data_IF_488151188309
#
_entry.id   IF_488151188309
#
_cell.length_a   1.000
_cell.length_b   1.000
_cell.length_c   1.000
_cell.angle_alpha   90.00
_cell.angle_beta   90.00
_cell.angle_gamma   90.00
#
_symmetry.space_group_name_H-M   'P 1'
#
loop_
_entity.id
_entity.type
_entity.pdbx_description
1 polymer ?
#
# COMPACT_ATOMS: atom_id res chain seq x y z
N UNK A 1 -28.26 66.10 -33.17
CA UNK A 1 -28.70 64.65 -32.42
C UNK A 1 -28.08 63.33 -32.56
N UNK A 2 -26.69 63.42 -31.83
CA UNK A 2 -25.42 62.04 -32.35
C UNK A 2 -25.55 61.38 -30.57
N UNK A 3 -26.11 59.72 -31.42
CA UNK A 3 -25.93 58.88 -30.31
C UNK A 3 -24.83 58.39 -30.02
N UNK A 4 -24.00 58.59 -28.79
CA UNK A 4 -22.61 57.71 -29.12
C UNK A 4 -23.30 56.43 -28.07
N UNK A 5 -23.68 55.59 -28.93
CA UNK A 5 -23.04 54.29 -28.10
C UNK A 5 -22.34 53.26 -28.51
N UNK A 6 -21.39 52.84 -27.86
CA UNK A 6 -20.22 51.71 -29.11
C UNK A 6 -18.79 51.56 -28.02
N UNK A 7 -18.99 51.50 -26.71
CA UNK A 7 -17.50 51.26 -25.87
C UNK A 7 -17.64 50.55 -24.41
N UNK A 8 -19.01 49.67 -24.48
CA UNK A 8 -19.26 49.51 -23.04
C UNK A 8 -19.25 47.70 -23.17
N UNK A 9 -18.93 47.19 -24.80
CA UNK A 9 -19.54 45.51 -24.80
C UNK A 9 -18.04 45.02 -25.22
N UNK A 10 -16.77 45.44 -24.89
CA UNK A 10 -15.57 44.80 -25.19
C UNK A 10 -14.97 44.29 -24.01
N UNK A 11 -15.18 44.59 -22.78
CA UNK A 11 -14.51 44.16 -21.82
C UNK A 11 -15.15 43.07 -20.87
N UNK A 12 -16.11 42.69 -21.01
CA UNK A 12 -17.08 41.33 -20.17
C UNK A 12 -16.52 40.15 -20.67
N UNK A 13 -15.72 39.79 -22.29
CA UNK A 13 -16.00 38.83 -22.86
C UNK A 13 -13.88 38.19 -22.09
N UNK A 14 -13.00 38.88 -21.43
CA UNK A 14 -11.68 38.90 -21.25
C UNK A 14 -11.46 38.00 -19.94
N UNK A 15 -12.33 37.90 -19.16
CA UNK A 15 -12.56 37.32 -17.82
C UNK A 15 -12.76 35.61 -17.56
N UNK A 16 -13.34 35.44 -18.77
CA UNK A 16 -13.48 33.94 -18.25
C UNK A 16 -13.13 32.82 -18.78
N UNK A 17 -11.74 32.98 -19.57
CA UNK A 17 -10.99 32.44 -19.83
C UNK A 17 -9.39 31.66 -19.55
N UNK A 18 -9.73 32.26 -17.92
CA UNK A 18 -8.55 32.04 -16.95
C UNK A 18 -8.68 31.07 -15.52
N UNK A 19 -9.89 30.24 -16.03
CA UNK A 19 -10.24 28.96 -14.70
C UNK A 19 -10.07 27.40 -14.94
N UNK A 20 -9.70 27.13 -16.19
CA UNK A 20 -9.27 25.92 -16.74
C UNK A 20 -7.46 25.49 -16.67
N UNK A 21 -7.16 26.03 -15.48
CA UNK A 21 -5.72 25.15 -15.33
C UNK A 21 -6.43 23.58 -14.39
N UNK A 22 -6.00 23.06 -15.65
CA UNK A 22 -6.47 21.38 -15.04
C UNK A 22 -5.39 21.33 -14.22
N UNK A 23 -5.62 20.69 -12.90
CA UNK A 23 -4.85 19.68 -12.37
C UNK A 23 -4.62 18.54 -12.44
N UNK A 24 -3.68 18.53 -13.44
CA UNK A 24 -3.44 16.89 -13.81
C UNK A 24 -3.60 16.06 -12.26
N UNK A 25 -4.15 15.56 -12.16
CA UNK A 25 -4.35 14.18 -10.78
C UNK A 25 -3.32 13.07 -11.48
N UNK A 26 -2.43 13.31 -10.34
CA UNK A 26 -1.21 12.22 -10.68
C UNK A 26 -1.80 10.85 -10.00
N UNK A 27 -2.58 10.36 -10.85
CA UNK A 27 -3.04 9.33 -10.23
C UNK A 27 -2.18 8.03 -10.25
N UNK A 28 -0.75 8.34 -10.12
CA UNK A 28 -0.39 7.25 -9.99
C UNK A 28 0.33 7.09 -8.64
N UNK A 29 -0.25 6.53 -7.89
CA UNK A 29 -0.35 6.07 -6.41
C UNK A 29 0.70 5.86 -5.61
N UNK A 30 1.38 7.00 -5.05
CA UNK A 30 2.51 6.70 -4.11
C UNK A 30 1.75 6.07 -2.57
N UNK A 31 2.37 4.90 -2.66
CA UNK A 31 1.28 4.39 -1.43
C UNK A 31 1.84 5.16 -0.34
N UNK A 32 1.66 5.89 0.18
CA UNK A 32 2.48 6.17 1.55
C UNK A 32 2.61 5.34 2.60
N UNK A 33 3.19 4.92 3.20
CA UNK A 33 3.04 3.58 4.33
C UNK A 33 2.37 3.94 5.20
N UNK A 34 1.33 3.41 5.84
CA UNK A 34 0.92 3.67 7.07
C UNK A 34 1.11 3.63 8.47
N UNK A 35 1.58 4.01 9.43
CA UNK A 35 2.43 3.35 10.87
C UNK A 35 1.35 2.14 11.22
N UNK A 36 1.87 1.31 12.00
CA UNK A 36 1.06 -0.09 12.91
C UNK A 36 1.74 -0.01 13.76
N UNK A 37 0.84 -0.03 15.02
CA UNK A 37 1.09 -0.41 16.25
C UNK A 37 1.10 -1.42 16.64
N UNK A 38 2.66 -2.55 17.07
CA UNK A 38 3.06 -3.42 17.35
C UNK A 38 3.47 -3.46 18.58
N UNK A 39 2.94 -2.56 19.64
CA UNK A 39 3.42 -2.40 21.00
C UNK A 39 2.84 -3.41 21.78
N UNK A 40 1.90 -4.45 21.12
CA UNK A 40 0.75 -5.47 21.86
C UNK A 40 1.64 -7.13 21.30
N UNK A 41 2.70 -6.61 20.51
CA UNK A 41 3.56 -8.53 19.53
C UNK A 41 4.59 -8.67 21.05
N UNK A 42 4.72 -9.63 21.41
CA UNK A 42 6.19 -9.59 21.67
C UNK A 42 6.98 -9.15 20.91
N UNK A 43 8.64 -9.01 21.52
CA UNK A 43 9.79 -8.36 21.10
C UNK A 43 10.04 -9.48 19.93
N UNK A 44 10.60 -9.28 18.83
CA UNK A 44 11.55 -10.25 17.88
C UNK A 44 13.53 -9.74 18.29
N UNK A 45 14.04 -10.80 18.54
CA UNK A 45 15.45 -10.84 18.63
C UNK A 45 16.23 -10.22 17.58
N UNK A 46 16.88 -8.76 18.02
CA UNK A 46 17.40 -8.67 16.61
C UNK A 46 16.60 -7.21 15.95
N UNK A 47 15.30 -7.17 16.32
CA UNK A 47 14.83 -6.07 15.48
C UNK A 47 14.24 -6.22 14.25
N UNK A 48 14.21 -4.55 14.15
CA UNK A 48 14.29 -4.29 12.44
C UNK A 48 15.49 -4.72 11.84
N UNK A 49 16.89 -4.32 12.82
CA UNK A 49 18.40 -4.43 11.85
C UNK A 49 18.47 -6.27 11.50
N UNK A 50 18.21 -7.04 12.25
CA UNK A 50 18.64 -8.17 12.17
C UNK A 50 17.16 -9.09 11.86
N UNK A 51 16.36 -9.50 10.35
CA UNK A 51 15.50 -9.70 10.32
C UNK A 51 15.34 -11.43 10.54
N UNK A 52 14.68 -12.13 11.12
CA UNK A 52 14.47 -13.51 11.21
C UNK A 52 13.96 -14.53 10.15
N UNK A 53 14.22 -15.67 9.48
CA UNK A 53 13.83 -16.39 8.21
C UNK A 53 12.41 -16.75 8.54
N UNK A 54 11.56 -17.05 9.36
CA UNK A 54 10.09 -17.45 9.87
C UNK A 54 9.42 -16.91 10.47
N UNK A 55 8.21 -16.83 10.01
CA UNK A 55 7.10 -16.08 11.43
C UNK A 55 7.03 -16.69 12.85
N UNK A 56 7.49 -15.86 13.27
CA UNK A 56 7.16 -16.02 14.83
C UNK A 56 5.76 -15.61 15.20
N UNK A 57 4.87 -15.65 14.54
CA UNK A 57 3.68 -15.06 14.81
C UNK A 57 2.49 -15.88 14.16
N UNK A 58 2.93 -16.72 13.71
CA UNK A 58 2.38 -18.01 12.99
C UNK A 58 1.18 -18.50 14.32
N UNK A 59 -0.44 -18.27 14.02
CA UNK A 59 -1.33 -18.73 15.18
C UNK A 59 -1.23 -17.68 15.78
N UNK A 60 -0.81 -16.98 15.90
CA UNK A 60 -0.82 -16.04 17.08
C UNK A 60 -2.16 -14.93 16.79
N UNK A 61 -3.17 -15.14 17.57
CA UNK A 61 -4.32 -14.34 17.39
C UNK A 61 -4.67 -12.55 17.54
N UNK A 62 -3.69 -12.08 18.51
CA UNK A 62 -3.42 -10.59 18.20
C UNK A 62 -2.02 -10.26 17.13
N UNK A 63 -1.21 -10.99 16.97
CA UNK A 63 -0.62 -10.74 15.61
C UNK A 63 -1.63 -10.60 14.33
N UNK A 64 -2.08 -11.45 14.25
CA UNK A 64 -3.44 -11.76 13.24
C UNK A 64 -4.44 -10.53 13.29
N UNK A 65 -4.92 -10.04 14.47
CA UNK A 65 -5.75 -8.70 14.22
C UNK A 65 -4.89 -7.68 14.09
N UNK A 66 -4.20 -7.57 14.39
CA UNK A 66 -2.94 -6.62 13.82
C UNK A 66 -2.80 -6.72 12.31
N UNK A 67 -2.56 -7.32 11.83
CA UNK A 67 -1.87 -7.78 10.76
C UNK A 67 -3.51 -7.62 9.60
N UNK A 68 -4.67 -8.35 9.95
CA UNK A 68 -5.76 -7.81 9.43
C UNK A 68 -5.54 -6.15 9.12
N UNK A 69 -5.98 -5.61 9.94
CA UNK A 69 -5.78 -4.18 10.29
C UNK A 69 -4.06 -3.51 9.45
N UNK A 70 -3.19 -3.83 9.20
CA UNK A 70 -1.95 -3.15 8.77
C UNK A 70 -2.58 -3.34 7.21
N UNK A 71 -2.20 -4.58 6.60
CA UNK A 71 -2.60 -4.97 5.45
C UNK A 71 -3.79 -4.50 5.26
N UNK A 72 -5.25 -3.96 5.68
CA UNK A 72 -6.00 -3.41 5.47
C UNK A 72 -5.48 -1.72 4.53
N UNK A 73 -5.02 -0.83 5.57
CA UNK A 73 -4.07 0.12 5.04
C UNK A 73 -3.00 0.10 4.37
N UNK A 74 -2.38 -0.88 4.32
CA UNK A 74 -1.13 -0.73 3.72
C UNK A 74 -1.28 -1.64 2.02
N UNK A 75 -2.03 -2.74 1.91
CA UNK A 75 -1.58 -3.79 0.68
C UNK A 75 -3.11 -4.29 0.16
N UNK A 76 -4.05 -3.89 0.57
CA UNK A 76 -5.28 -4.28 0.29
C UNK A 76 -5.85 -3.28 -0.80
N UNK A 77 -4.92 -2.15 -1.13
CA UNK A 77 -5.29 -1.28 -2.18
C UNK A 77 -5.01 -2.00 -3.47
N UNK A 78 -3.80 -2.76 -3.46
CA UNK A 78 -3.35 -3.46 -4.65
C UNK A 78 -3.54 -4.40 -4.69
N UNK A 79 -3.37 -5.39 -3.50
CA UNK A 79 -3.61 -7.06 -3.66
C UNK A 79 -5.10 -7.33 -3.24
N UNK A 80 -5.66 -6.34 -2.91
CA UNK A 80 -7.71 -6.66 -3.15
C UNK A 80 -7.81 -7.02 -1.29
N UNK A 81 -9.15 -6.74 -1.15
CA UNK A 81 -9.49 -7.13 0.53
C UNK A 81 -9.53 -8.84 0.45
N UNK A 82 -9.23 -9.13 1.53
CA UNK A 82 -9.27 -10.84 1.96
C UNK A 82 -8.25 -11.31 1.48
N UNK A 83 -7.35 -9.93 0.65
CA UNK A 83 -5.74 -10.75 -0.31
C UNK A 83 -6.16 -11.32 -1.72
N UNK A 84 -7.97 -10.85 -1.73
CA UNK A 84 -8.24 -11.74 -3.47
C UNK A 84 -7.85 -10.66 -4.30
N UNK A 85 -7.01 -11.02 -4.95
CA UNK A 85 -6.43 -10.28 -6.29
C UNK A 85 -7.68 -9.58 -7.15
N UNK A 86 -7.83 -8.16 -7.78
CA UNK A 86 -8.28 -7.45 -8.29
C UNK A 86 -7.62 -7.88 -9.85
N UNK A 87 -6.15 -8.41 -9.64
CA UNK A 87 -5.23 -8.08 -11.20
C UNK A 87 -4.38 -6.93 -11.16
N UNK A 88 -4.44 -5.71 -10.36
CA UNK A 88 -3.28 -4.99 -10.29
C UNK A 88 -1.45 -5.97 -9.71
N UNK A 89 -2.21 -6.77 -8.76
CA UNK A 89 -1.15 -7.63 -7.85
C UNK A 89 -1.39 -8.64 -7.80
N UNK A 90 -0.20 -9.89 -7.68
CA UNK A 90 -0.72 -11.02 -7.25
C UNK A 90 -1.34 -11.30 -6.21
N UNK A 91 -2.32 -12.39 -6.07
CA UNK A 91 -3.39 -13.24 -5.30
C UNK A 91 -2.57 -13.35 -3.75
N UNK A 92 -2.40 -13.34 -2.78
CA UNK A 92 -1.86 -13.33 -1.58
C UNK A 92 -2.31 -15.00 -1.01
N UNK A 93 -3.72 -14.93 -1.20
CA UNK A 93 -3.85 -16.49 -0.88
C UNK A 93 -2.79 -17.88 -1.08
N UNK A 94 -2.82 -17.34 -2.46
CA UNK A 94 -1.52 -18.67 -2.84
C UNK A 94 -0.21 -18.80 -2.39
N UNK A 95 -0.13 -17.59 -1.61
CA UNK A 95 0.95 -17.75 -0.83
C UNK A 95 1.36 -18.76 0.27
N UNK A 96 2.63 -19.99 -0.63
CA UNK A 96 2.64 -20.91 0.56
C UNK A 96 2.80 -20.95 2.12
N UNK A 97 2.12 -21.75 2.70
CA UNK A 97 2.40 -22.01 4.21
C UNK A 97 3.98 -22.20 5.03
N UNK A 98 4.33 -22.01 5.98
CA UNK A 98 5.52 -22.60 6.17
C UNK A 98 6.75 -21.50 5.48
N UNK A 99 7.93 -21.74 5.95
CA UNK A 99 9.01 -21.37 5.77
C UNK A 99 9.88 -21.06 4.19
N UNK A 100 8.67 -21.66 2.96
CA UNK A 100 9.26 -20.97 1.43
C UNK A 100 8.03 -19.74 1.72
N UNK A 101 6.55 -20.04 1.68
CA UNK A 101 5.90 -18.44 2.01
C UNK A 101 6.58 -17.34 2.69
N UNK A 102 7.26 -17.75 3.91
CA UNK A 102 7.48 -16.79 4.84
C UNK A 102 9.44 -16.28 4.12
N UNK A 103 9.99 -16.78 3.76
CA UNK A 103 10.88 -16.36 2.80
C UNK A 103 10.50 -15.72 1.79
N UNK A 104 9.76 -16.37 0.96
CA UNK A 104 9.11 -15.14 -0.26
C UNK A 104 8.49 -13.97 -0.14
N UNK A 105 7.34 -14.63 1.20
CA UNK A 105 6.94 -13.35 2.02
C UNK A 105 8.05 -11.96 2.01
N UNK A 106 8.70 -12.24 3.27
CA UNK A 106 9.67 -11.59 3.90
C UNK A 106 10.96 -10.77 2.89
N UNK A 107 10.92 -11.11 1.62
CA UNK A 107 11.72 -10.77 0.86
C UNK A 107 10.93 -9.75 -0.45
N UNK A 108 10.26 -9.70 -0.37
CA UNK A 108 9.10 -8.86 -1.14
C UNK A 108 8.77 -7.70 -0.08
N UNK A 109 8.21 -7.70 1.17
CA UNK A 109 7.68 -7.19 1.80
C UNK A 109 9.06 -6.08 2.32
N UNK A 110 10.25 -6.62 2.50
CA UNK A 110 11.19 -5.73 2.78
C UNK A 110 11.95 -5.05 1.56
N UNK A 111 12.06 -5.46 0.22
CA UNK A 111 12.68 -4.73 -0.46
C UNK A 111 11.90 -4.11 -1.86
N UNK A 112 10.42 -4.89 -1.40
CA UNK A 112 9.54 -4.35 -2.57
C UNK A 112 9.87 -5.19 -4.22
N UNK A 113 9.38 -4.52 -5.03
CA UNK A 113 9.48 -5.15 -6.94
C UNK A 113 9.79 -4.10 -7.33
N UNK A 114 10.82 -4.15 -8.00
CA UNK A 114 11.13 -3.28 -9.60
C UNK A 114 11.36 -3.83 -11.05
N UNK A 115 10.94 -3.74 -11.97
CA UNK A 115 11.06 -4.26 -13.09
C UNK A 115 10.80 -3.17 -14.05
N UNK A 116 12.60 -3.19 -15.36
CA UNK A 116 12.73 -2.09 -16.25
C UNK A 116 12.79 -0.74 -15.41
N UNK A 117 13.12 -0.50 -14.28
CA UNK A 117 13.11 1.08 -13.44
C UNK A 117 11.84 1.29 -12.51
N UNK A 118 10.82 0.56 -13.09
CA UNK A 118 9.55 1.04 -12.48
C UNK A 118 9.74 0.10 -11.49
N UNK A 119 9.23 0.95 -9.87
CA UNK A 119 8.30 0.44 -8.99
C UNK A 119 6.82 -0.30 -9.33
N UNK A 120 6.68 -1.41 -9.23
CA UNK A 120 5.33 -2.21 -9.03
C UNK A 120 4.99 -2.37 -7.65
N UNK A 121 5.80 -3.13 -6.39
CA UNK A 121 5.49 -2.72 -5.29
C UNK A 121 6.72 -2.04 -3.94
N UNK A 122 6.29 -1.02 -3.59
CA UNK A 122 7.06 -0.58 -2.79
C UNK A 122 7.60 -0.87 -1.63
N UNK A 123 8.96 -1.01 -0.69
CA UNK A 123 9.61 -1.58 -0.07
C UNK A 123 9.09 -0.91 1.05
N UNK A 124 8.49 -1.95 2.41
CA UNK A 124 7.64 -1.75 3.70
C UNK A 124 8.84 -1.89 5.31
N UNK A 125 9.82 -2.67 4.60
CA UNK A 125 10.13 -3.46 5.63
C UNK A 125 11.02 -2.09 6.55
N UNK A 126 11.53 -1.12 5.87
CA UNK A 126 12.50 0.19 6.96
C UNK A 126 11.20 0.84 7.35
N UNK A 127 10.14 1.54 7.24
CA UNK A 127 8.85 2.06 7.53
C UNK A 127 7.75 1.20 8.55
N UNK A 128 7.40 -0.04 8.15
CA UNK A 128 6.41 -0.69 8.69
C UNK A 128 7.43 -1.77 9.75
N UNK A 129 8.25 -1.57 9.58
CA UNK A 129 9.21 -2.67 10.31
C UNK A 129 8.97 -4.19 10.62
N UNK A 130 10.20 -5.10 11.49
CA UNK A 130 9.78 -6.40 11.12
C UNK A 130 8.54 -7.34 12.11
N UNK A 131 8.12 -6.51 13.05
CA UNK A 131 6.61 -7.24 13.86
C UNK A 131 5.73 -6.83 13.13
N UNK A 132 5.42 -5.49 11.71
CA UNK A 132 3.94 -5.46 11.08
C UNK A 132 4.10 -6.17 10.01
N UNK A 133 5.76 -6.42 9.50
CA UNK A 133 5.69 -7.65 8.25
C UNK A 133 5.29 -8.84 8.90
N UNK A 134 5.74 -9.60 9.28
CA UNK A 134 5.67 -11.09 10.28
C UNK A 134 3.67 -10.91 10.83
N UNK A 135 3.11 -9.57 11.64
CA UNK A 135 1.78 -9.70 11.38
C UNK A 135 1.20 -9.82 10.38
N UNK A 136 0.84 -9.34 9.49
CA UNK A 136 0.75 -8.79 8.14
C UNK A 136 0.68 -10.67 7.49
N UNK A 137 1.92 -11.39 7.79
CA UNK A 137 2.24 -12.87 7.37
C UNK A 137 0.90 -13.24 7.94
N UNK A 138 1.45 -13.70 9.70
CA UNK A 138 0.41 -14.37 10.22
C UNK A 138 -1.38 -14.37 9.71
N UNK A 139 -1.74 -12.82 9.40
CA UNK A 139 -2.65 -12.71 8.76
C UNK A 139 -3.70 -13.92 7.59
N UNK A 140 -1.89 -13.48 6.52
CA UNK A 140 -1.66 -14.01 5.30
C UNK A 140 -2.19 -15.68 5.44
N UNK A 141 -1.79 -15.49 6.13
CA UNK A 141 -1.76 -17.69 6.93
C UNK A 141 -3.00 -18.70 6.77
N UNK A 142 -4.02 -16.92 7.43
CA UNK A 142 -5.38 -17.67 7.63
C UNK A 142 -6.22 -17.27 6.46
N UNK A 143 -5.59 -16.91 5.25
CA UNK A 143 -6.42 -16.48 3.74
C UNK A 143 -5.87 -17.43 3.30
N UNK A 144 -5.29 -18.66 3.40
CA UNK A 144 -4.49 -19.43 2.65
C UNK A 144 -5.74 -20.41 1.50
N UNK A 145 -5.46 -20.43 0.66
CA UNK A 145 -6.15 -21.95 -0.48
C UNK A 145 -5.40 -22.08 -1.27
N UNK A 146 -5.47 -23.56 -1.75
CA UNK A 146 -5.25 -24.28 -2.55
C UNK A 146 -5.64 -24.42 -3.97
N UNK A 147 -7.30 -24.11 -3.60
CA UNK A 147 -8.10 -23.93 -4.68
C UNK A 147 -8.38 -22.92 -5.89
#
# INVERSE_FOLDING_TARGET
>A
MTIRTGRAALVAAAAIASLTAGTSLLAHGNVTPQAVDTSALPDIEGGNDNWIAENPYTGNAKAIAIGESAYGQNCARCHGLEAISGGIAPDLRYLELGPSGDEWFVERFRNGSSHDGKVYMPPFGEVLGQKAGWAIRAWLETKYTDE
#
